data_IF_903732009325
#
_entry.id   IF_903732009325
#
_cell.length_a   1.000
_cell.length_b   1.000
_cell.length_c   1.000
_cell.angle_alpha   90.00
_cell.angle_beta   90.00
_cell.angle_gamma   90.00
#
_symmetry.space_group_name_H-M   'P 1'
#
loop_
_entity.id
_entity.type
_entity.pdbx_description
1 polymer ?
#
# COMPACT_ATOMS: atom_id res chain seq x y z
N UNK A 1 -4.17 8.89 -11.71
CA UNK A 1 -2.64 8.97 -10.53
C UNK A 1 -1.59 8.12 -11.88
N UNK A 2 -1.40 6.96 -12.30
CA UNK A 2 -0.82 6.43 -13.62
C UNK A 2 -0.04 7.87 -13.80
N UNK A 3 -0.30 8.95 -14.59
CA UNK A 3 0.35 9.59 -15.30
C UNK A 3 0.45 11.25 -14.40
N UNK A 4 0.31 11.03 -13.42
CA UNK A 4 0.32 12.31 -12.51
C UNK A 4 1.64 12.06 -11.54
N UNK A 5 2.55 10.75 -10.89
CA UNK A 5 3.81 9.65 -10.70
C UNK A 5 4.44 9.57 -11.63
N UNK A 6 5.81 9.61 -11.25
CA UNK A 6 7.00 8.91 -12.29
C UNK A 6 8.17 8.53 -11.54
N UNK A 7 9.07 8.01 -12.39
CA UNK A 7 10.08 7.24 -12.13
C UNK A 7 10.03 5.71 -11.37
N UNK A 8 11.54 5.70 -11.03
CA UNK A 8 11.59 4.09 -11.03
C UNK A 8 11.30 3.48 -10.11
N UNK A 9 10.44 4.33 -9.07
CA UNK A 9 9.81 4.03 -7.82
C UNK A 9 8.56 4.74 -7.78
N UNK A 10 7.83 4.83 -8.62
CA UNK A 10 6.81 5.79 -8.02
C UNK A 10 6.70 7.55 -7.74
N UNK A 11 7.80 7.90 -6.81
CA UNK A 11 8.07 8.72 -5.97
C UNK A 11 8.54 10.16 -6.67
N UNK A 12 8.19 10.63 -7.77
CA UNK A 12 8.40 11.82 -8.59
C UNK A 12 6.98 11.87 -8.99
N UNK A 13 7.01 13.33 -9.12
CA UNK A 13 5.56 14.02 -9.15
C UNK A 13 6.19 15.83 -9.39
N UNK A 14 4.70 16.06 -9.85
CA UNK A 14 5.10 17.52 -10.58
C UNK A 14 3.87 18.63 -9.33
N UNK A 15 4.58 19.30 -8.75
CA UNK A 15 4.40 20.19 -7.67
C UNK A 15 2.88 20.98 -8.16
N UNK A 16 3.14 21.16 -9.94
CA UNK A 16 2.08 22.00 -10.38
C UNK A 16 0.80 21.30 -10.94
N UNK A 17 0.94 19.95 -10.57
CA UNK A 17 -0.54 19.19 -11.00
C UNK A 17 -1.24 19.65 -10.66
N UNK A 18 -2.74 19.88 -11.25
CA UNK A 18 -3.84 20.50 -10.84
C UNK A 18 -4.61 19.26 -9.62
N UNK A 19 -4.61 18.14 -10.16
CA UNK A 19 -4.66 16.93 -9.54
C UNK A 19 -3.88 16.96 -8.08
N UNK A 20 -2.50 16.71 -8.13
CA UNK A 20 -2.17 16.77 -6.52
C UNK A 20 -2.33 18.09 -5.44
N UNK A 21 -2.91 18.98 -6.18
CA UNK A 21 -2.68 20.41 -4.92
C UNK A 21 -3.48 20.34 -3.78
N UNK A 22 -4.45 19.24 -3.81
CA UNK A 22 -5.05 18.61 -2.58
C UNK A 22 -4.81 17.96 -1.45
N UNK A 23 -3.43 17.39 -2.36
CA UNK A 23 -2.52 16.38 -1.28
C UNK A 23 -1.32 17.43 -1.12
N UNK A 24 -0.90 18.35 -2.14
CA UNK A 24 0.32 19.13 -1.55
C UNK A 24 -0.16 20.07 -0.40
N UNK A 25 -1.58 20.93 -0.51
CA UNK A 25 -1.69 21.35 0.71
C UNK A 25 -2.06 20.45 2.16
N UNK A 26 -2.68 19.03 1.86
CA UNK A 26 -2.81 18.20 3.22
C UNK A 26 -1.69 18.17 3.89
N UNK A 27 -0.23 17.24 2.67
CA UNK A 27 0.99 16.86 3.29
C UNK A 27 1.25 18.13 4.08
N UNK A 28 1.69 19.89 3.68
CA UNK A 28 2.16 20.50 4.35
C UNK A 28 1.02 21.06 5.63
N UNK A 29 0.13 20.52 5.57
CA UNK A 29 -0.79 20.33 7.10
C UNK A 29 -0.53 19.60 7.76
N UNK A 30 0.08 18.25 7.77
CA UNK A 30 0.31 17.17 8.59
C UNK A 30 1.81 17.27 8.65
N UNK A 31 2.93 17.60 7.92
CA UNK A 31 4.16 17.60 7.86
C UNK A 31 4.77 18.57 8.94
N UNK A 32 4.04 19.19 9.90
CA UNK A 32 4.05 20.21 10.78
C UNK A 32 5.36 20.75 10.56
N UNK A 33 6.21 21.29 9.65
CA UNK A 33 7.24 22.11 9.23
C UNK A 33 7.10 23.24 9.88
N UNK A 34 7.60 24.05 10.39
CA UNK A 34 7.40 25.37 10.76
C UNK A 34 7.84 26.61 9.72
N UNK A 35 8.26 26.39 8.66
CA UNK A 35 8.00 27.27 7.57
C UNK A 35 7.37 26.72 6.47
N UNK A 36 6.14 25.63 6.81
CA UNK A 36 5.07 24.94 6.01
C UNK A 36 5.87 24.23 5.06
N UNK A 37 6.91 23.65 4.84
CA UNK A 37 7.47 23.44 3.76
C UNK A 37 7.03 21.25 4.07
N UNK A 38 7.14 20.60 3.11
CA UNK A 38 6.82 19.37 3.03
C UNK A 38 8.12 18.47 3.83
N UNK A 39 7.32 17.43 4.60
CA UNK A 39 8.64 16.54 5.38
C UNK A 39 9.21 15.61 4.11
N UNK A 40 10.48 15.20 4.56
CA UNK A 40 11.03 14.61 3.76
C UNK A 40 10.47 13.59 2.82
N UNK A 41 9.44 12.93 3.47
CA UNK A 41 8.70 11.68 3.02
C UNK A 41 8.16 11.87 2.16
N UNK A 42 7.16 13.02 1.96
CA UNK A 42 6.71 14.24 1.25
C UNK A 42 6.86 14.78 -0.13
N UNK A 43 8.18 14.53 -0.49
CA UNK A 43 9.02 15.64 -1.23
C UNK A 43 8.95 14.37 -2.71
N UNK A 44 8.88 15.19 -3.77
CA UNK A 44 9.09 15.05 -4.95
C UNK A 44 10.47 14.05 -5.34
N UNK A 45 10.77 12.65 -5.45
CA UNK A 45 12.19 11.50 -5.49
C UNK A 45 12.00 11.02 -4.03
N UNK A 46 11.15 11.71 -3.24
CA UNK A 46 11.33 11.14 -1.87
C UNK A 46 9.91 10.28 -1.30
N UNK A 47 8.77 10.51 -1.95
CA UNK A 47 7.38 10.05 -1.72
C UNK A 47 7.83 8.84 -1.24
N UNK A 48 6.86 8.68 -0.07
CA UNK A 48 7.04 7.17 0.95
C UNK A 48 5.94 6.43 0.85
N UNK A 49 5.52 5.47 1.31
CA UNK A 49 3.86 4.64 0.90
C UNK A 49 3.31 5.45 1.53
N UNK A 50 3.35 5.68 2.93
CA UNK A 50 2.51 6.59 4.02
C UNK A 50 1.50 7.80 2.84
N UNK A 51 2.61 8.59 3.00
CA UNK A 51 2.22 9.97 2.07
C UNK A 51 1.22 9.99 1.00
N UNK A 52 1.78 8.89 -0.23
CA UNK A 52 1.13 8.39 -1.19
C UNK A 52 -0.14 7.96 -1.19
N UNK A 53 -0.92 7.55 -0.38
CA UNK A 53 -1.90 6.50 0.22
C UNK A 53 -2.53 7.60 0.78
N UNK A 54 -2.15 8.27 1.84
CA UNK A 54 -2.56 9.58 2.14
C UNK A 54 -3.26 10.88 1.13
N UNK A 55 -1.67 11.09 0.20
CA UNK A 55 -2.28 12.24 -0.40
C UNK A 55 -3.07 11.64 -1.34
N UNK A 56 -3.55 10.38 -1.69
CA UNK A 56 -4.88 10.11 -2.89
C UNK A 56 -5.83 10.26 -1.93
N UNK A 57 -6.14 9.64 -0.85
CA UNK A 57 -7.37 10.09 -0.06
C UNK A 57 -7.69 11.87 0.36
N UNK A 58 -6.69 12.49 0.39
CA UNK A 58 -6.52 14.07 0.07
C UNK A 58 -6.99 14.33 -1.15
N UNK A 59 -6.54 13.55 -2.09
CA UNK A 59 -6.56 14.46 -3.59
C UNK A 59 -8.53 14.06 -4.16
N UNK A 60 -9.06 13.59 -3.34
CA UNK A 60 -10.46 13.07 -3.31
C UNK A 60 -11.49 13.56 -2.36
N UNK A 61 -10.95 14.46 -1.81
CA UNK A 61 -11.51 15.43 -0.46
C UNK A 61 -11.83 14.33 0.27
N UNK A 62 -10.73 13.76 0.56
CA UNK A 62 -11.21 12.35 2.06
C UNK A 62 -10.18 12.29 2.90
N UNK A 63 -9.50 12.89 3.13
CA UNK A 63 -8.42 12.81 3.89
C UNK A 63 -8.41 11.62 5.13
N UNK A 64 -7.46 11.17 5.36
CA UNK A 64 -7.42 9.58 5.70
C UNK A 64 -7.22 9.98 7.40
N UNK A 65 -8.06 9.62 8.56
CA UNK A 65 -8.43 10.15 9.47
C UNK A 65 -7.07 9.94 10.91
N UNK A 66 -6.10 9.47 10.06
CA UNK A 66 -4.75 9.27 11.01
C UNK A 66 -3.37 9.55 10.28
N UNK A 67 -3.34 10.64 9.11
CA UNK A 67 -2.31 11.40 8.63
C UNK A 67 -1.50 11.76 9.66
N UNK A 68 -0.13 11.31 9.49
CA UNK A 68 0.98 12.24 10.26
C UNK A 68 1.55 11.67 11.23
N UNK A 69 0.92 10.58 12.34
CA UNK A 69 1.20 9.98 13.26
C UNK A 69 1.79 8.87 13.56
N UNK A 70 1.89 7.89 11.95
CA UNK A 70 2.42 6.41 11.96
C UNK A 70 2.98 6.34 10.98
N UNK A 71 4.25 5.46 11.14
CA UNK A 71 4.43 4.08 9.84
C UNK A 71 3.50 3.20 9.49
N UNK A 72 3.95 2.42 8.17
CA UNK A 72 2.80 2.15 7.33
C UNK A 72 2.49 0.59 8.49
N UNK A 73 3.37 -0.10 9.25
CA UNK A 73 3.15 -1.25 10.18
C UNK A 73 2.63 -0.81 10.86
N UNK A 74 1.97 0.70 11.50
CA UNK A 74 1.06 0.48 12.84
C UNK A 74 -0.15 0.65 12.37
N UNK A 75 -0.54 0.80 10.63
CA UNK A 75 -1.74 1.42 9.60
C UNK A 75 -2.72 0.51 10.00
N UNK A 76 -2.49 -1.00 10.26
CA UNK A 76 -3.56 -1.99 10.65
C UNK A 76 -4.08 -2.01 12.01
N UNK A 77 -3.02 -1.14 13.02
CA UNK A 77 -3.70 -1.27 14.61
C UNK A 77 -4.47 -0.21 14.73
N UNK A 78 -3.93 0.99 14.32
CA UNK A 78 -4.96 2.41 13.94
C UNK A 78 -6.28 2.37 13.65
N UNK A 79 -6.71 1.23 12.36
CA UNK A 79 -7.65 0.84 12.06
C UNK A 79 -9.07 0.35 12.65
N UNK A 80 -7.79 -0.89 13.29
CA UNK A 80 -9.06 -1.87 14.00
C UNK A 80 -9.96 -1.34 14.81
N UNK A 81 -11.53 -1.34 14.27
CA UNK A 81 -12.52 -1.12 15.26
C UNK A 81 -12.80 0.37 14.92
N UNK A 82 -12.00 0.94 13.90
CA UNK A 82 -12.31 2.40 13.33
C UNK A 82 -13.68 2.78 13.28
N UNK A 83 -14.49 3.54 13.20
CA UNK A 83 -16.14 4.04 12.95
C UNK A 83 -15.78 4.07 11.51
N UNK A 84 -16.96 3.67 10.77
CA UNK A 84 -16.71 4.60 9.34
C UNK A 84 -15.77 3.31 8.62
N UNK A 85 -14.99 1.75 9.31
CA UNK A 85 -14.06 1.50 8.68
C UNK A 85 -14.25 -0.24 8.77
N UNK A 86 -13.60 -0.69 7.90
CA UNK A 86 -13.94 -2.46 7.92
C UNK A 86 -12.46 -3.30 7.66
N UNK A 87 -11.88 -3.73 8.38
CA UNK A 87 -11.00 -4.40 8.26
C UNK A 87 -11.38 -6.13 7.33
N UNK A 88 -10.37 -6.60 6.64
CA UNK A 88 -10.39 -7.30 5.68
C UNK A 88 -8.88 -8.48 6.11
N UNK A 89 -9.30 -9.51 6.95
CA UNK A 89 -8.22 -10.06 6.93
C UNK A 89 -7.32 -10.38 5.65
N UNK A 90 -5.95 -10.79 5.92
CA UNK A 90 -5.50 -11.28 5.00
C UNK A 90 -5.79 -12.94 4.18
N UNK A 91 -6.37 -12.68 2.93
CA UNK A 91 -7.09 -13.85 2.27
C UNK A 91 -8.39 -13.68 1.99
N UNK A 92 -9.28 -12.48 3.01
CA UNK A 92 -10.10 -12.27 2.53
C UNK A 92 -10.26 -11.42 1.10
N UNK A 93 -11.71 -10.77 0.72
CA UNK A 93 -11.73 -10.18 -1.32
C UNK A 93 -11.74 -8.51 -0.90
N UNK A 94 -10.69 -8.03 -1.18
CA UNK A 94 -10.71 -6.34 -1.28
C UNK A 94 -11.46 -5.80 -2.23
N UNK A 95 -11.36 -4.82 -2.41
CA UNK A 95 -11.93 -3.89 -3.64
C UNK A 95 -11.57 -3.00 -4.10
N UNK A 96 -11.53 -2.23 -5.42
CA UNK A 96 -10.42 -1.20 -5.94
C UNK A 96 -11.01 -0.14 -4.69
N UNK A 97 -9.77 0.86 -4.18
CA UNK A 97 -10.37 1.71 -2.97
C UNK A 97 -9.96 1.41 -1.26
N UNK A 98 -9.74 -0.04 -1.42
CA UNK A 98 -9.14 -0.63 -0.39
C UNK A 98 -7.41 -0.20 -0.04
N UNK A 99 -7.38 -0.14 1.03
CA UNK A 99 -5.56 0.07 1.32
C UNK A 99 -5.06 -1.29 1.79
N UNK A 100 -3.85 -1.86 1.08
CA UNK A 100 -3.65 -3.06 1.63
C UNK A 100 -2.39 -2.36 2.61
N UNK A 101 -2.31 -3.07 3.77
CA UNK A 101 -1.34 -3.00 4.66
C UNK A 101 -0.37 -4.31 4.98
N UNK A 102 0.80 -4.00 5.32
CA UNK A 102 1.99 -4.95 5.69
C UNK A 102 2.56 -4.72 6.42
N UNK A 103 3.19 -5.50 7.74
CA UNK A 103 3.99 -6.20 8.20
C UNK A 103 5.57 -6.54 7.31
N UNK A 104 6.89 -5.90 8.24
CA UNK A 104 8.09 -6.45 7.88
C UNK A 104 8.65 -7.48 8.77
N UNK A 105 9.34 -8.24 8.66
CA UNK A 105 9.96 -8.96 9.81
C UNK A 105 11.49 -8.76 9.53
N UNK A 106 11.66 -7.85 11.22
CA UNK A 106 13.50 -8.05 11.08
C UNK A 106 14.42 -8.44 10.26
N UNK A 107 15.45 -7.95 9.91
CA UNK A 107 16.70 -8.21 8.89
C UNK A 107 16.97 -9.81 9.64
N UNK A 108 17.53 -10.91 9.56
CA UNK A 108 18.55 -11.47 10.34
C UNK A 108 19.49 -11.18 10.38
N UNK A 109 19.98 -10.67 9.55
CA UNK A 109 21.50 -9.71 9.39
C UNK A 109 21.79 -8.24 9.84
N UNK A 110 20.49 -7.76 10.27
CA UNK A 110 20.61 -6.46 11.11
C UNK A 110 19.23 -6.46 12.00
N UNK A 111 19.14 -7.28 12.72
CA UNK A 111 17.89 -6.89 14.17
C UNK A 111 17.80 -6.05 14.51
N UNK A 112 18.72 -4.93 14.96
CA UNK A 112 18.32 -3.71 15.39
C UNK A 112 17.53 -3.01 14.10
N UNK A 113 17.76 -3.14 12.78
CA UNK A 113 17.25 -2.50 11.47
C UNK A 113 15.60 -2.15 11.94
N UNK A 114 15.01 -1.03 11.92
CA UNK A 114 13.71 -0.80 12.03
C UNK A 114 13.20 -1.17 10.81
N UNK A 115 11.99 -1.34 11.57
CA UNK A 115 10.83 -2.08 10.53
C UNK A 115 9.80 -1.32 10.26
N UNK A 116 9.33 -0.95 8.91
CA UNK A 116 8.35 0.50 8.70
C UNK A 116 7.62 -0.25 8.25
N UNK A 117 7.17 -1.94 7.80
CA UNK A 117 5.85 -2.12 6.99
C UNK A 117 6.01 -1.58 6.20
N UNK A 118 4.44 -1.99 5.07
CA UNK A 118 4.60 -1.06 3.89
C UNK A 118 2.68 -0.47 3.55
N UNK A 119 2.07 0.19 2.84
CA UNK A 119 1.19 0.26 2.25
C UNK A 119 0.75 0.67 0.64
N UNK A 120 -0.26 0.27 0.10
CA UNK A 120 -0.62 0.65 -1.24
C UNK A 120 -2.24 0.43 -0.82
N UNK A 121 -2.99 0.75 -2.10
CA UNK A 121 -4.38 1.08 -2.59
C UNK A 121 -4.39 -0.06 -3.64
N UNK A 122 -5.62 -0.67 -3.79
CA UNK A 122 -5.61 -1.72 -4.45
C UNK A 122 -6.89 -1.09 -5.80
N UNK A 123 -6.39 -1.24 -6.81
CA UNK A 123 -6.82 -0.61 -7.66
C UNK A 123 -7.64 -1.60 -8.83
N UNK A 124 -7.05 -2.47 -9.16
CA UNK A 124 -7.84 -3.76 -9.42
C UNK A 124 -8.05 -5.28 -8.41
N UNK A 125 -9.01 -5.85 -8.32
CA UNK A 125 -9.19 -7.29 -8.21
C UNK A 125 -9.78 -8.53 -8.94
N UNK A 126 -8.85 -9.40 -9.07
CA UNK A 126 -9.42 -10.70 -9.59
C UNK A 126 -9.57 -11.87 -8.87
N UNK A 127 -10.73 -12.45 -8.56
CA UNK A 127 -11.09 -13.02 -7.96
C UNK A 127 -10.30 -14.73 -8.24
N UNK A 128 -10.07 -15.17 -7.52
CA UNK A 128 -9.72 -16.75 -7.68
C UNK A 128 -10.84 -17.45 -8.18
N UNK A 129 -10.22 -18.44 -9.41
CA UNK A 129 -11.61 -19.37 -9.88
C UNK A 129 -11.29 -20.80 -10.38
N UNK A 130 -11.92 -21.45 -9.34
CA UNK A 130 -11.62 -23.14 -9.15
C UNK A 130 -9.65 -22.91 -8.51
N UNK A 131 -9.52 -23.91 -9.27
CA UNK A 131 -8.22 -23.74 -9.00
C UNK A 131 -7.08 -22.68 -9.72
N UNK A 132 -7.32 -22.09 -10.44
CA UNK A 132 -6.80 -20.85 -10.53
C UNK A 132 -6.86 -19.63 -10.12
N UNK A 133 -5.79 -19.70 -9.41
CA UNK A 133 -5.28 -18.50 -8.43
C UNK A 133 -5.48 -16.90 -9.35
N UNK A 134 -6.03 -15.91 -8.15
CA UNK A 134 -6.80 -15.05 -8.69
C UNK A 134 -5.43 -13.54 -8.34
N UNK A 135 -6.23 -12.73 -8.50
CA UNK A 135 -4.77 -11.29 -8.24
C UNK A 135 -5.08 -10.40 -7.85
N UNK A 136 -4.50 -9.23 -7.58
CA UNK A 136 -4.95 -7.79 -7.00
C UNK A 136 -3.66 -7.11 -7.59
N UNK A 137 -3.95 -5.90 -8.12
CA UNK A 137 -3.24 -4.98 -8.46
C UNK A 137 -3.51 -3.91 -7.07
N UNK A 138 -2.15 -3.38 -7.48
CA UNK A 138 -2.19 -2.37 -6.18
C UNK A 138 -1.36 -1.32 -6.88
N UNK A 139 -1.92 -0.23 -6.37
CA UNK A 139 -1.14 1.12 -6.68
C UNK A 139 -0.12 1.42 -5.42
N UNK A 140 1.32 2.16 -5.55
CA UNK A 140 1.82 2.32 -4.36
C UNK A 140 3.34 3.23 -5.07
N UNK A 141 3.89 3.62 -3.69
CA UNK A 141 5.37 4.86 -3.77
C UNK A 141 6.60 3.63 -2.92
N UNK A 142 7.22 4.24 -3.14
CA UNK A 142 8.58 3.41 -1.90
C UNK A 142 9.08 2.10 -2.09
N UNK A 143 8.85 1.40 -3.46
CA UNK A 143 8.42 -0.42 -3.42
C UNK A 143 8.56 -0.80 -4.64
N UNK A 144 9.11 -1.92 -4.70
CA UNK A 144 9.48 -3.00 -6.28
C UNK A 144 8.12 -3.05 -6.92
N UNK A 145 7.76 -1.89 -8.11
CA UNK A 145 7.01 -2.42 -8.94
C UNK A 145 6.79 -3.70 -9.95
N UNK A 146 5.87 -4.54 -10.43
CA UNK A 146 5.94 -5.54 -11.16
C UNK A 146 5.40 -5.44 -12.69
N UNK A 147 4.80 -4.10 -12.93
CA UNK A 147 4.16 -3.54 -14.49
C UNK A 147 4.84 -3.72 -15.68
N UNK A 148 6.10 -3.25 -15.54
CA UNK A 148 7.31 -3.61 -16.55
C UNK A 148 8.30 -4.71 -16.12
N UNK A 149 8.61 -6.03 -16.39
CA UNK A 149 9.56 -6.87 -16.63
C UNK A 149 10.17 -6.59 -17.59
N UNK A 150 11.31 -6.21 -16.58
CA UNK A 150 12.59 -5.98 -17.73
C UNK A 150 13.25 -4.51 -18.56
N UNK A 151 12.44 -3.50 -17.99
CA UNK A 151 12.23 -2.51 -18.08
C UNK A 151 13.56 -1.53 -17.29
N UNK A 152 13.88 -2.25 -16.40
CA UNK A 152 15.13 -1.51 -15.04
C UNK A 152 14.36 -0.61 -14.43
N UNK A 153 13.36 -0.19 -14.61
CA UNK A 153 12.37 0.85 -14.01
C UNK A 153 10.78 0.11 -13.36
N UNK A 154 10.96 0.50 -11.72
CA UNK A 154 10.09 -0.57 -11.36
C UNK A 154 8.79 1.05 -11.26
N UNK A 155 7.71 0.51 -11.45
CA UNK A 155 6.27 1.40 -11.60
C UNK A 155 5.57 1.28 -10.40
N UNK A 156 4.80 2.35 -10.14
CA UNK A 156 3.98 2.22 -9.00
C UNK A 156 2.54 0.99 -9.15
N UNK A 157 3.14 0.22 -9.93
CA UNK A 157 2.17 -0.98 -9.69
C UNK A 157 2.62 -2.18 -9.54
N UNK A 158 2.00 -3.31 -8.56
CA UNK A 158 2.39 -4.30 -8.01
C UNK A 158 1.02 -5.19 -8.46
N UNK A 159 1.43 -6.58 -8.61
CA UNK A 159 0.77 -7.30 -8.96
C UNK A 159 0.26 -8.78 -8.00
N UNK A 160 0.13 -8.93 -6.92
CA UNK A 160 -0.33 -9.61 -5.87
C UNK A 160 -0.84 -10.67 -6.40
N UNK A 161 -0.34 -12.10 -5.99
CA UNK A 161 -0.51 -13.43 -7.20
C UNK A 161 -1.94 -13.38 -5.54
N UNK A 162 -3.02 -14.26 -5.42
CA UNK A 162 -3.90 -14.67 -4.79
C UNK A 162 -4.36 -16.11 -5.15
N UNK A 163 -3.66 -16.38 -3.68
CA UNK A 163 -4.18 -18.02 -3.82
C UNK A 163 -5.40 -18.64 -3.31
N UNK A 164 -6.52 -19.23 -4.24
CA UNK A 164 -7.82 -19.34 -3.60
C UNK A 164 -7.97 -20.30 -2.58
N UNK A 165 -8.88 -20.60 -2.15
CA UNK A 165 -9.12 -21.12 -1.02
C UNK A 165 -9.25 -22.76 -1.42
N UNK A 166 -8.95 -23.11 -2.55
CA UNK A 166 -9.60 -24.39 -3.25
C UNK A 166 -7.72 -24.78 -3.41
N UNK A 167 -6.82 -23.60 -4.08
CA UNK A 167 -5.34 -23.99 -4.05
C UNK A 167 -5.01 -24.17 -2.18
N UNK A 168 -5.48 -23.55 -1.55
CA UNK A 168 -4.59 -23.42 -0.45
C UNK A 168 -5.10 -24.81 0.33
N UNK A 169 -6.08 -25.75 0.41
CA UNK A 169 -6.40 -26.78 0.56
C UNK A 169 -5.83 -28.04 -0.01
N UNK A 170 -5.34 -28.07 -1.50
CA UNK A 170 -4.35 -29.03 -1.91
C UNK A 170 -3.06 -29.42 -1.44
N UNK A 171 -3.12 -27.89 -1.01
CA UNK A 171 -1.29 -27.35 -0.86
C UNK A 171 -0.82 -27.32 0.61
N UNK A 172 -1.66 -27.67 1.56
CA UNK A 172 -1.84 -27.98 2.96
C UNK A 172 -1.21 -29.59 3.54
N UNK A 173 -0.93 -30.22 2.60
CA UNK A 173 -0.25 -31.98 3.08
C UNK A 173 1.59 -31.32 2.46
N UNK A 174 2.07 -30.54 2.22
CA UNK A 174 3.84 -30.32 1.68
C UNK A 174 3.92 -28.97 2.13
N UNK A 175 4.99 -29.70 3.04
CA UNK A 175 5.97 -28.23 4.13
C UNK A 175 5.75 -26.98 3.65
N UNK A 176 5.34 -26.30 4.72
CA UNK A 176 5.01 -24.79 4.72
C UNK A 176 3.52 -24.44 3.81
N UNK A 177 2.58 -23.94 4.50
CA UNK A 177 1.38 -23.89 3.48
C UNK A 177 1.86 -22.63 2.64
N UNK A 178 1.64 -22.51 1.39
CA UNK A 178 1.65 -21.31 0.81
C UNK A 178 0.48 -20.09 1.52
N UNK A 179 0.96 -18.91 1.80
CA UNK A 179 0.47 -18.17 1.72
C UNK A 179 -0.46 -17.70 1.41
N UNK A 180 -2.01 -17.31 1.56
CA UNK A 180 -2.83 -16.45 0.67
C UNK A 180 -2.13 -15.76 -0.59
N UNK A 181 -1.38 -14.63 -0.04
CA UNK A 181 -1.51 -13.62 -0.87
C UNK A 181 0.01 -13.82 -0.84
N UNK A 182 0.58 -13.74 -2.12
CA UNK A 182 2.21 -13.64 -2.10
C UNK A 182 2.69 -12.13 -2.13
N UNK A 183 3.68 -11.89 -1.09
CA UNK A 183 4.65 -10.42 -1.33
C UNK A 183 5.81 -10.82 -1.36
N UNK A 184 6.63 -9.86 -0.82
CA UNK A 184 8.21 -9.81 -1.27
C UNK A 184 8.60 -10.21 0.16
N UNK A 185 10.44 -10.98 -0.29
CA UNK A 185 11.17 -11.05 0.96
C UNK A 185 10.66 -10.42 2.70
N UNK A 186 10.23 -10.89 3.51
CA UNK A 186 10.26 -10.44 4.35
C UNK A 186 8.81 -9.48 4.96
N UNK A 187 8.10 -9.17 4.11
CA UNK A 187 6.82 -8.28 3.75
C UNK A 187 5.63 -9.55 3.99
N UNK A 188 4.91 -8.88 5.04
CA UNK A 188 3.29 -10.10 5.26
C UNK A 188 2.46 -9.26 5.16
N UNK A 189 1.64 -9.66 4.50
CA UNK A 189 0.06 -9.08 4.38
C UNK A 189 -0.87 -8.95 5.48
N UNK A 190 -0.97 -7.95 5.93
CA UNK A 190 -1.51 -8.23 7.23
C UNK A 190 -3.23 -8.05 7.16
N UNK A 191 -3.38 -7.31 6.04
CA UNK A 191 -5.13 -7.81 5.24
C UNK A 191 -5.35 -6.11 4.94
N UNK A 192 -6.49 -5.56 4.70
CA UNK A 192 -6.98 -4.62 3.95
C UNK A 192 -8.08 -3.75 4.59
N UNK A 193 -7.92 -2.40 4.74
CA UNK A 193 -8.60 -1.30 5.34
C UNK A 193 -10.00 -1.09 4.05
N UNK A 194 -10.32 -1.11 4.79
CA UNK A 194 -11.95 -0.58 3.79
C UNK A 194 -12.54 0.62 4.38
N UNK A 195 -12.98 1.50 3.22
CA UNK A 195 -13.60 2.63 3.84
C UNK A 195 -15.32 2.36 3.68
N UNK A 196 -16.24 2.66 4.67
CA UNK A 196 -17.30 2.35 4.65
C UNK A 196 -18.23 3.36 4.52
N UNK A 197 -18.98 3.24 3.01
CA UNK A 197 -20.07 4.30 2.69
C UNK A 197 -20.83 5.08 4.01
N UNK A 198 -21.01 6.20 4.27
CA UNK A 198 -21.41 6.59 5.49
C UNK A 198 -22.70 7.38 4.95
#
# INVERSE_FOLDING_TARGET
MQGHLYGPLANQYDAHDVVLQSALHYWKSTCHNPDGSFCDEAKSGSLQCVEFVTGVFAAVGDPLPVSGIGQANQFWQLYQRRAGWQEIPAGGMPQPGDIVTWSEDPDPLNPTQEVYGHLALVVAVQAPVGLRDGSIKIAQANAPGSLYPGSGHTGNFYLLQWHGPAYLKVHRADKHPPEALVSWPRFHVQGFIRQLDQ
#
